data_IF_474661059272
#
_entry.id   IF_474661059272
#
_cell.length_a   1.000
_cell.length_b   1.000
_cell.length_c   1.000
_cell.angle_alpha   90.00
_cell.angle_beta   90.00
_cell.angle_gamma   90.00
#
_symmetry.space_group_name_H-M   'P 1'
#
loop_
_entity.id
_entity.type
_entity.pdbx_description
1 polymer ?
#
# COMPACT_ATOMS: atom_id res chain seq x y z
N UNK A 1 71.47 43.06 -0.77
CA UNK A 1 70.83 43.67 -1.78
C UNK A 1 68.95 43.64 -0.98
N UNK A 2 69.05 44.90 -1.20
CA UNK A 2 67.89 45.68 -0.49
C UNK A 2 67.40 46.68 -1.47
N UNK A 3 66.21 47.17 -2.16
CA UNK A 3 65.43 48.60 -2.30
C UNK A 3 63.92 47.61 -2.29
N UNK A 4 63.39 48.33 -1.82
CA UNK A 4 61.88 48.82 -1.24
C UNK A 4 61.65 50.15 -2.42
N UNK A 5 60.14 50.46 -2.25
CA UNK A 5 59.43 51.66 -3.36
C UNK A 5 58.72 51.02 -4.69
N UNK A 6 57.57 51.33 -4.50
CA UNK A 6 56.42 52.01 -3.76
C UNK A 6 55.59 52.84 -4.97
N UNK A 7 54.38 52.66 -5.07
CA UNK A 7 53.42 53.44 -6.08
C UNK A 7 52.11 52.77 -5.93
N UNK A 8 51.50 54.51 -5.20
CA UNK A 8 50.67 54.77 -4.80
C UNK A 8 49.02 54.52 -5.81
N UNK A 9 47.78 53.72 -5.29
CA UNK A 9 46.60 54.03 -6.25
C UNK A 9 45.19 54.39 -5.11
N UNK A 10 45.38 55.81 -4.59
CA UNK A 10 43.66 56.15 -4.41
C UNK A 10 42.80 55.86 -4.92
N UNK A 11 41.70 55.31 -5.16
CA UNK A 11 40.75 54.87 -6.18
C UNK A 11 39.60 54.10 -6.07
N UNK A 12 39.98 53.11 -5.32
CA UNK A 12 39.09 51.77 -4.73
C UNK A 12 38.24 51.95 -3.59
N UNK A 13 38.55 52.69 -2.67
CA UNK A 13 37.48 52.99 -1.48
C UNK A 13 35.66 53.51 -1.88
N UNK A 14 36.12 54.36 -2.67
CA UNK A 14 34.15 54.62 -3.13
C UNK A 14 33.56 54.02 -3.61
N UNK A 15 33.81 52.68 -4.50
CA UNK A 15 33.19 52.44 -5.43
C UNK A 15 32.89 50.57 -4.26
N UNK A 16 33.53 50.63 -3.42
CA UNK A 16 32.89 48.95 -2.34
C UNK A 16 31.49 49.77 -1.35
N UNK A 17 31.65 51.12 -1.28
CA UNK A 17 30.85 51.84 -0.42
C UNK A 17 29.43 51.80 -1.06
N UNK A 18 29.69 52.03 -2.06
CA UNK A 18 27.78 52.30 -3.43
C UNK A 18 27.65 50.89 -3.33
N UNK A 19 28.34 49.53 -3.74
CA UNK A 19 27.83 48.14 -4.02
C UNK A 19 27.09 47.86 -2.29
N UNK A 20 27.71 48.31 -1.30
CA UNK A 20 26.98 47.86 0.52
C UNK A 20 25.79 48.87 0.42
N UNK A 21 25.39 49.95 -0.12
CA UNK A 21 24.38 50.14 -0.10
C UNK A 21 23.67 49.56 -1.08
N UNK A 22 23.54 49.61 -2.30
CA UNK A 22 22.80 48.43 -3.12
C UNK A 22 22.32 47.44 -2.28
N UNK A 23 23.30 46.75 -1.46
CA UNK A 23 22.35 45.71 -0.41
C UNK A 23 21.15 45.76 0.04
N UNK A 24 21.05 47.19 0.57
CA UNK A 24 20.33 47.44 1.94
C UNK A 24 19.43 48.47 1.64
N UNK A 25 18.60 48.33 -0.08
CA UNK A 25 17.32 48.95 -0.17
C UNK A 25 17.22 47.94 -1.41
N UNK A 26 16.67 46.28 -0.80
CA UNK A 26 15.49 45.61 -1.29
C UNK A 26 15.18 45.19 -0.24
N UNK A 27 14.08 45.79 -0.33
CA UNK A 27 13.13 45.53 0.60
C UNK A 27 12.57 44.08 0.22
N UNK A 28 12.29 43.31 1.54
CA UNK A 28 11.33 42.01 2.16
C UNK A 28 11.05 40.91 0.54
N UNK A 29 12.22 40.62 -0.28
CA UNK A 29 11.86 39.44 -0.71
C UNK A 29 12.01 37.94 0.41
N UNK A 30 13.04 37.87 0.97
CA UNK A 30 13.65 36.81 1.10
C UNK A 30 12.97 36.36 3.07
N UNK A 31 12.27 37.45 3.33
CA UNK A 31 11.79 37.39 4.46
C UNK A 31 10.04 36.75 4.47
N UNK A 32 9.75 37.48 2.98
CA UNK A 32 8.40 36.99 2.65
C UNK A 32 8.38 35.29 2.45
N UNK A 33 9.06 35.24 1.44
CA UNK A 33 9.62 33.69 1.25
C UNK A 33 10.02 32.82 2.20
N UNK A 34 10.49 33.21 3.33
CA UNK A 34 10.83 32.38 5.07
C UNK A 34 9.48 32.36 5.54
N UNK A 35 8.89 33.15 5.81
CA UNK A 35 7.48 33.15 6.71
C UNK A 35 6.42 32.35 5.58
N UNK A 36 6.22 32.42 4.29
CA UNK A 36 4.95 31.62 3.26
C UNK A 36 6.09 30.16 3.33
N UNK A 37 6.87 29.61 3.83
CA UNK A 37 7.71 28.25 3.91
C UNK A 37 7.42 28.07 5.15
N UNK A 38 7.39 28.60 6.33
CA UNK A 38 6.59 28.23 7.45
C UNK A 38 5.35 28.02 7.82
N UNK A 39 4.79 28.87 7.28
CA UNK A 39 3.21 28.71 7.31
C UNK A 39 2.83 27.67 6.18
N UNK A 40 3.42 26.98 5.07
CA UNK A 40 3.08 26.22 4.18
C UNK A 40 3.70 24.74 5.22
N UNK A 41 4.47 25.13 5.87
CA UNK A 41 5.08 23.48 6.50
C UNK A 41 4.33 23.14 7.80
N UNK A 42 3.95 23.89 8.53
CA UNK A 42 2.86 23.83 9.79
C UNK A 42 1.45 23.67 9.03
N UNK A 43 0.83 23.76 7.89
CA UNK A 43 -0.76 23.40 7.34
C UNK A 43 -0.02 21.96 6.73
N UNK A 44 0.86 21.69 6.10
CA UNK A 44 1.06 20.34 5.53
C UNK A 44 1.39 19.52 6.69
N UNK A 45 1.95 19.53 7.81
CA UNK A 45 2.14 18.80 9.30
C UNK A 45 0.39 18.77 9.80
N UNK A 46 -0.14 19.33 10.16
CA UNK A 46 -1.80 19.52 10.07
C UNK A 46 -2.58 18.78 9.25
N UNK A 47 -2.34 18.62 8.28
CA UNK A 47 -3.05 18.03 6.95
C UNK A 47 -2.76 16.56 7.01
N UNK A 48 -1.19 16.14 7.25
CA UNK A 48 -0.88 14.83 7.50
C UNK A 48 -1.26 14.10 8.64
N UNK A 49 -1.44 14.91 9.63
CA UNK A 49 -1.99 14.05 11.28
C UNK A 49 -3.47 13.92 11.18
N UNK A 50 -4.57 14.73 10.64
CA UNK A 50 -5.81 14.87 10.17
C UNK A 50 -6.19 13.72 8.85
N UNK A 51 -5.26 13.13 8.17
CA UNK A 51 -5.76 12.56 6.90
C UNK A 51 -5.59 11.26 7.19
N UNK A 52 -4.33 10.97 8.20
CA UNK A 52 -3.58 9.86 8.70
C UNK A 52 -4.66 9.39 10.23
N UNK A 53 -5.21 10.27 10.72
CA UNK A 53 -6.21 9.92 12.06
C UNK A 53 -7.87 9.13 11.01
N UNK A 54 -8.09 10.23 10.23
CA UNK A 54 -8.80 9.47 9.19
C UNK A 54 -8.91 8.35 8.35
N UNK A 55 -7.30 7.88 8.09
CA UNK A 55 -7.44 6.85 7.46
C UNK A 55 -6.98 5.60 8.62
N UNK A 56 -6.98 5.83 9.56
CA UNK A 56 -6.67 5.01 10.90
C UNK A 56 -8.18 4.76 11.92
N UNK A 57 -9.06 5.74 11.19
CA UNK A 57 -10.39 5.33 12.04
C UNK A 57 -11.23 4.54 11.31
N UNK A 58 -10.60 4.06 10.01
CA UNK A 58 -11.86 2.99 9.62
C UNK A 58 -10.54 1.64 9.65
N UNK A 59 -10.80 0.99 11.05
CA UNK A 59 -10.06 -0.31 10.55
C UNK A 59 -10.47 -1.33 9.79
N UNK A 60 -9.84 -1.44 8.39
CA UNK A 60 -10.37 -2.67 7.69
C UNK A 60 -10.84 -3.75 7.89
N UNK A 61 -11.87 -4.35 8.83
CA UNK A 61 -12.33 -5.67 8.89
C UNK A 61 -12.66 -6.45 7.51
N UNK A 62 -11.43 -7.23 6.82
CA UNK A 62 -12.19 -8.16 6.03
C UNK A 62 -12.92 -9.49 6.68
N UNK A 63 -13.61 -9.92 6.00
CA UNK A 63 -14.43 -10.55 5.74
C UNK A 63 -13.31 -12.36 5.62
N UNK A 64 -13.26 -12.76 6.51
CA UNK A 64 -12.41 -13.89 7.26
C UNK A 64 -13.05 -15.05 6.59
N UNK A 65 -12.26 -15.95 5.64
CA UNK A 65 -12.45 -17.45 5.25
C UNK A 65 -13.06 -18.06 6.49
N UNK A 66 -13.79 -18.65 6.22
CA UNK A 66 -14.96 -19.07 7.53
C UNK A 66 -14.77 -20.60 7.33
N UNK A 67 -13.45 -21.38 7.51
CA UNK A 67 -13.06 -22.99 7.40
C UNK A 67 -13.80 -23.86 8.39
N UNK A 68 -15.02 -23.26 8.72
CA UNK A 68 -16.15 -23.83 9.74
C UNK A 68 -16.50 -25.61 9.31
N UNK A 69 -15.95 -25.84 8.68
CA UNK A 69 -15.61 -27.72 8.26
C UNK A 69 -14.23 -27.65 8.15
N UNK A 70 -14.05 -28.09 8.68
CA UNK A 70 -12.68 -28.73 8.96
C UNK A 70 -12.20 -29.86 7.98
N UNK A 71 -11.98 -29.04 6.53
CA UNK A 71 -11.55 -29.95 5.14
C UNK A 71 -11.26 -31.61 5.66
N UNK A 72 -11.90 -32.64 6.11
CA UNK A 72 -11.84 -33.60 6.32
C UNK A 72 -11.07 -34.59 5.06
N UNK A 73 -9.94 -34.16 5.11
CA UNK A 73 -9.26 -35.45 3.92
C UNK A 73 -9.37 -37.03 4.75
N UNK A 74 -9.44 -38.11 3.81
CA UNK A 74 -9.76 -39.46 4.11
C UNK A 74 -8.29 -39.77 3.77
N UNK A 75 -7.82 -39.78 3.08
CA UNK A 75 -6.49 -40.19 2.74
C UNK A 75 -5.12 -40.22 3.82
N UNK A 76 -5.02 -41.42 4.63
CA UNK A 76 -3.53 -41.57 5.17
C UNK A 76 -2.22 -42.02 4.61
N UNK A 77 -1.91 -41.77 5.28
CA UNK A 77 0.03 -42.36 5.11
C UNK A 77 0.56 -43.24 6.10
N UNK A 78 -0.53 -43.72 6.92
CA UNK A 78 -0.51 -44.79 8.44
C UNK A 78 0.02 -46.11 7.59
N UNK A 79 1.29 -46.28 7.77
CA UNK A 79 1.84 -48.10 7.24
C UNK A 79 2.10 -48.84 8.44
N UNK A 80 1.29 -50.10 8.47
CA UNK A 80 1.06 -50.99 9.79
C UNK A 80 3.06 -51.66 9.25
N UNK A 81 4.40 -51.73 9.79
CA UNK A 81 4.98 -52.63 9.00
C UNK A 81 4.74 -54.11 9.58
N UNK A 82 3.80 -54.48 10.36
CA UNK A 82 3.79 -55.84 11.62
C UNK A 82 5.14 -56.14 11.73
N UNK A 83 5.57 -57.35 11.62
CA UNK A 83 6.82 -57.64 12.17
C UNK A 83 7.86 -57.41 11.69
N UNK A 84 8.09 -56.23 10.22
CA UNK A 84 8.97 -56.12 9.34
C UNK A 84 9.90 -54.82 9.73
N UNK A 85 9.32 -54.11 11.06
CA UNK A 85 9.79 -52.75 10.81
C UNK A 85 11.15 -52.69 10.71
N UNK A 86 11.94 -53.61 11.83
CA UNK A 86 13.40 -53.85 12.04
C UNK A 86 13.85 -53.72 10.43
N UNK A 87 13.48 -54.73 9.69
CA UNK A 87 14.05 -54.80 8.15
C UNK A 87 13.74 -53.63 7.15
N UNK A 88 12.62 -53.00 7.65
CA UNK A 88 13.07 -52.06 6.72
C UNK A 88 13.44 -50.83 7.04
N UNK A 89 13.77 -50.74 8.72
CA UNK A 89 14.79 -49.30 9.27
C UNK A 89 16.26 -50.00 8.65
N UNK A 90 16.45 -50.84 8.32
CA UNK A 90 17.80 -51.31 7.87
C UNK A 90 17.93 -50.91 6.11
N UNK A 91 16.55 -51.13 5.22
CA UNK A 91 16.59 -51.36 4.03
C UNK A 91 16.26 -49.48 4.17
N UNK A 92 15.64 -49.16 4.68
CA UNK A 92 15.59 -47.54 4.41
C UNK A 92 16.84 -46.66 4.86
N UNK A 93 18.10 -46.97 5.68
CA UNK A 93 19.30 -46.82 5.95
C UNK A 93 20.36 -46.92 4.71
N UNK A 94 19.91 -48.36 4.91
CA UNK A 94 20.92 -48.64 2.61
C UNK A 94 19.96 -47.77 1.70
N UNK A 95 19.41 -47.41 1.61
CA UNK A 95 18.58 -46.54 0.46
C UNK A 95 18.71 -45.20 0.54
N UNK A 96 18.79 -44.78 2.02
CA UNK A 96 18.87 -43.39 2.60
C UNK A 96 20.48 -43.49 1.94
N UNK A 97 21.35 -44.30 2.12
CA UNK A 97 22.71 -44.08 1.65
C UNK A 97 23.15 -44.34 0.35
N UNK A 98 22.30 -45.36 -0.92
CA UNK A 98 22.68 -45.66 -1.93
C UNK A 98 21.99 -43.77 -2.81
N UNK A 99 21.11 -43.36 -2.29
CA UNK A 99 20.25 -42.39 -2.89
C UNK A 99 19.81 -41.35 -2.26
N UNK A 100 19.98 -40.02 -2.76
CA UNK A 100 19.80 -38.77 -2.14
C UNK A 100 18.23 -38.86 -1.91
N UNK A 101 17.85 -37.78 -0.67
CA UNK A 101 16.52 -37.67 -0.46
C UNK A 101 15.57 -37.37 -0.99
N UNK A 102 16.18 -36.60 -2.51
CA UNK A 102 15.46 -36.01 -2.94
C UNK A 102 14.69 -36.53 -4.07
N UNK A 103 13.42 -37.15 -4.37
CA UNK A 103 13.20 -38.28 -5.54
C UNK A 103 13.21 -37.39 -6.88
N UNK A 104 13.57 -36.34 -7.00
CA UNK A 104 14.21 -35.52 -8.79
C UNK A 104 15.18 -34.91 -8.50
N UNK A 105 16.20 -34.90 -9.41
CA UNK A 105 17.76 -34.21 -9.39
C UNK A 105 16.79 -32.61 -9.81
N UNK A 106 17.14 -31.94 -9.18
CA UNK A 106 17.45 -30.51 -9.53
C UNK A 106 17.40 -29.88 -10.93
N UNK A 107 16.66 -29.35 -11.34
CA UNK A 107 16.76 -28.87 -12.49
C UNK A 107 15.95 -29.62 -13.94
N UNK A 108 15.80 -30.87 -13.64
CA UNK A 108 14.47 -31.46 -14.53
C UNK A 108 13.20 -31.26 -14.63
N UNK A 109 12.76 -30.39 -13.55
CA UNK A 109 11.67 -29.60 -14.13
C UNK A 109 12.09 -28.05 -14.02
N UNK A 110 11.43 -27.57 -15.26
CA UNK A 110 11.23 -26.21 -15.52
C UNK A 110 10.35 -25.02 -15.51
N UNK A 111 10.41 -24.19 -15.46
CA UNK A 111 9.41 -23.02 -15.63
C UNK A 111 9.80 -22.51 -16.68
N UNK A 112 9.69 -22.57 -17.89
CA UNK A 112 9.75 -21.49 -18.80
C UNK A 112 9.00 -20.02 -19.14
N UNK A 113 9.37 -19.87 -19.66
CA UNK A 113 8.59 -17.96 -19.54
C UNK A 113 6.96 -17.50 -19.68
N UNK A 114 6.62 -18.85 -20.06
CA UNK A 114 5.37 -18.70 -20.33
C UNK A 114 4.31 -19.23 -19.51
N UNK A 115 4.95 -20.15 -18.65
CA UNK A 115 4.54 -21.31 -17.56
C UNK A 115 4.07 -22.21 -17.40
N UNK A 116 4.70 -22.71 -18.34
CA UNK A 116 4.03 -23.92 -18.71
C UNK A 116 5.52 -24.59 -18.34
N UNK A 117 5.17 -26.19 -17.82
CA UNK A 117 5.81 -27.07 -17.21
C UNK A 117 6.68 -27.98 -18.18
N UNK A 118 8.02 -27.27 -18.62
CA UNK A 118 8.81 -28.29 -19.11
C UNK A 118 9.93 -29.39 -18.87
N UNK A 119 9.42 -30.63 -18.48
CA UNK A 119 10.46 -31.45 -18.17
C UNK A 119 11.71 -31.89 -19.28
N UNK A 120 12.96 -31.42 -18.79
CA UNK A 120 14.13 -31.05 -19.19
C UNK A 120 14.33 -32.82 -19.81
N UNK A 121 14.42 -32.58 -21.03
CA UNK A 121 14.79 -33.72 -21.77
C UNK A 121 15.78 -34.24 -21.80
N UNK A 122 15.28 -35.85 -21.02
CA UNK A 122 16.27 -36.76 -20.62
C UNK A 122 17.62 -37.19 -21.08
N UNK A 123 17.87 -37.14 -22.72
CA UNK A 123 19.09 -37.19 -23.23
C UNK A 123 19.90 -36.12 -23.04
N UNK A 124 19.32 -35.04 -23.09
CA UNK A 124 20.46 -33.56 -22.74
C UNK A 124 20.80 -33.39 -21.32
N UNK A 125 20.09 -33.73 -20.10
CA UNK A 125 20.64 -33.49 -18.74
C UNK A 125 21.14 -35.30 -18.44
N UNK A 126 21.84 -36.47 -19.68
CA UNK A 126 21.54 -37.31 -19.00
C UNK A 126 22.82 -37.42 -17.86
N UNK A 127 24.02 -36.51 -17.39
CA UNK A 127 24.62 -36.44 -16.37
C UNK A 127 24.24 -36.29 -14.69
N UNK A 128 23.59 -35.56 -14.76
CA UNK A 128 22.67 -35.00 -13.65
C UNK A 128 21.66 -36.50 -13.42
N UNK A 129 20.92 -37.02 -14.34
CA UNK A 129 20.62 -37.92 -14.28
C UNK A 129 21.36 -39.40 -13.50
N UNK A 130 22.51 -39.53 -14.31
CA UNK A 130 23.73 -40.82 -13.94
C UNK A 130 24.35 -39.96 -12.57
N UNK A 131 24.49 -38.97 -12.30
CA UNK A 131 25.23 -38.63 -10.99
C UNK A 131 23.38 -38.66 -9.61
N UNK A 132 22.27 -38.75 -9.71
CA UNK A 132 21.43 -39.10 -9.08
C UNK A 132 21.27 -40.23 -8.86
N UNK A 133 21.27 -41.05 -9.84
CA UNK A 133 21.12 -42.69 -9.85
C UNK A 133 21.77 -43.69 -9.89
N UNK A 134 22.96 -43.11 -10.54
CA UNK A 134 23.98 -43.88 -10.83
C UNK A 134 24.39 -44.85 -9.90
N UNK A 135 24.33 -44.69 -8.48
CA UNK A 135 24.58 -45.70 -7.32
C UNK A 135 23.58 -46.99 -7.78
N UNK A 136 22.32 -46.75 -7.51
CA UNK A 136 20.96 -47.27 -7.53
C UNK A 136 21.41 -48.22 -8.95
N UNK A 137 21.91 -47.58 -10.02
CA UNK A 137 22.19 -49.00 -11.46
C UNK A 137 23.40 -48.92 -11.60
N UNK A 138 24.20 -48.58 -10.78
CA UNK A 138 25.31 -50.17 -10.06
C UNK A 138 25.05 -50.84 -9.80
N UNK A 139 24.63 -50.84 -8.42
CA UNK A 139 23.98 -51.92 -7.52
C UNK A 139 23.17 -52.89 -8.20
N UNK A 140 21.92 -53.01 -9.09
CA UNK A 140 21.21 -53.26 -9.99
C UNK A 140 22.20 -53.73 -11.05
N UNK A 141 22.86 -53.18 -12.05
CA UNK A 141 24.14 -54.01 -12.77
C UNK A 141 25.07 -55.10 -12.13
N UNK A 142 25.49 -54.91 -10.93
CA UNK A 142 26.30 -55.71 -9.98
C UNK A 142 25.33 -57.10 -9.62
N UNK A 143 24.48 -56.57 -9.38
CA UNK A 143 23.22 -57.73 -9.08
C UNK A 143 22.61 -59.07 -10.21
N UNK A 144 22.72 -58.00 -11.51
CA UNK A 144 22.32 -58.64 -12.75
C UNK A 144 23.57 -59.66 -13.45
N UNK A 145 24.78 -59.29 -13.40
CA UNK A 145 26.04 -59.18 -13.14
C UNK A 145 26.25 -60.85 -12.30
N UNK A 146 26.01 -61.08 -11.05
CA UNK A 146 25.70 -61.52 -10.50
C UNK A 146 24.79 -63.33 -10.49
N UNK A 147 23.47 -62.15 -10.55
CA UNK A 147 22.62 -63.85 -11.42
C UNK A 147 22.89 -64.40 -12.33
N UNK A 148 23.84 -63.48 -13.00
CA UNK A 148 23.82 -64.69 -14.58
C UNK A 148 25.36 -65.08 -14.24
N UNK A 149 25.82 -64.83 -13.43
CA UNK A 149 27.42 -65.82 -13.52
C UNK A 149 27.29 -67.04 -12.29
N UNK A 150 26.58 -67.03 -11.77
CA UNK A 150 26.03 -67.91 -10.76
C UNK A 150 25.43 -69.04 -11.32
N UNK A 151 24.51 -69.15 -11.85
CA UNK A 151 24.29 -70.15 -12.68
C UNK A 151 25.15 -70.86 -13.91
N UNK A 152 26.11 -70.01 -14.74
CA UNK A 152 27.09 -70.50 -15.41
C UNK A 152 28.71 -71.00 -14.66
N UNK A 153 28.62 -70.45 -13.56
CA UNK A 153 29.63 -71.36 -12.14
C UNK A 153 29.21 -72.19 -12.13
N UNK A 154 28.11 -72.84 -12.05
CA UNK A 154 27.21 -73.82 -11.21
C UNK A 154 27.09 -75.05 -12.78
N UNK A 155 26.67 -74.16 -13.74
CA UNK A 155 27.20 -75.63 -15.31
C UNK A 155 28.49 -75.66 -15.29
N UNK A 156 29.33 -75.13 -15.13
CA UNK A 156 30.86 -75.77 -15.36
C UNK A 156 31.22 -76.43 -14.00
N UNK A 157 30.77 -75.85 -13.00
CA UNK A 157 31.02 -77.26 -11.95
C UNK A 157 30.23 -78.04 -12.26
N UNK A 158 28.85 -78.44 -12.78
CA UNK A 158 28.58 -79.74 -13.00
C UNK A 158 29.13 -80.45 -13.77
N UNK A 159 29.30 -79.44 -14.89
CA UNK A 159 30.27 -80.41 -15.97
C UNK A 159 31.74 -80.72 -15.78
N UNK A 160 32.68 -80.66 -15.39
CA UNK A 160 33.61 -80.63 -14.67
C UNK A 160 33.50 -81.80 -14.01
N UNK A 161 32.42 -81.83 -12.96
CA UNK A 161 31.70 -82.82 -12.05
C UNK A 161 31.76 -83.98 -12.54
N UNK A 162 30.58 -84.32 -13.62
CA UNK A 162 30.30 -84.95 -14.80
C UNK A 162 31.23 -85.49 -15.90
N UNK A 163 32.46 -84.96 -15.84
CA UNK A 163 33.73 -85.27 -16.64
C UNK A 163 34.50 -86.24 -15.46
N UNK A 164 34.41 -86.06 -14.41
CA UNK A 164 35.21 -86.98 -13.80
C UNK A 164 36.27 -85.74 -13.13
N UNK A 165 36.65 -84.43 -13.58
CA UNK A 165 37.80 -83.80 -13.17
C UNK A 165 37.91 -82.98 -11.74
N UNK A 166 37.05 -82.90 -11.33
CA UNK A 166 36.05 -82.29 -9.92
C UNK A 166 35.52 -83.00 -9.03
N UNK A 167 36.56 -83.25 -8.10
CA UNK A 167 35.61 -84.01 -6.68
C UNK A 167 36.34 -84.43 -5.90
N UNK A 168 36.16 -84.44 -4.37
CA UNK A 168 36.45 -85.23 -3.44
C UNK A 168 37.35 -86.55 -3.98
N UNK A 169 38.50 -86.87 -3.82
CA UNK A 169 38.95 -87.63 -4.13
C UNK A 169 38.51 -88.72 -2.60
N UNK A 170 38.44 -89.85 -2.72
CA UNK A 170 38.46 -90.95 -1.16
C UNK A 170 39.43 -91.08 -1.00
N UNK A 171 40.09 -90.48 -0.17
CA UNK A 171 41.33 -90.46 0.40
C UNK A 171 40.74 -91.53 2.11
N UNK A 172 40.92 -92.54 2.05
CA UNK A 172 40.19 -93.42 3.42
C UNK A 172 40.83 -92.64 4.54
N UNK A 173 41.52 -91.75 4.64
CA UNK A 173 42.32 -91.55 5.94
C UNK A 173 41.90 -90.35 5.90
N UNK A 174 41.02 -89.59 7.27
CA UNK A 174 40.90 -88.62 7.74
C UNK A 174 42.02 -87.91 8.62
N UNK A 175 42.07 -86.77 8.20
CA UNK A 175 43.51 -86.15 8.79
C UNK A 175 43.24 -85.79 10.42
N UNK A 176 43.92 -85.85 11.28
CA UNK A 176 43.90 -85.05 12.75
C UNK A 176 43.28 -83.93 12.95
N UNK A 177 43.03 -82.88 11.85
CA UNK A 177 42.25 -81.57 12.22
C UNK A 177 40.91 -81.37 11.78
N UNK A 178 40.67 -82.55 10.77
CA UNK A 178 39.67 -82.69 9.88
C UNK A 178 38.34 -82.47 10.90
N UNK A 179 38.52 -83.16 12.24
CA UNK A 179 37.37 -82.81 13.00
C UNK A 179 37.02 -81.64 13.18
N UNK A 180 37.73 -80.39 13.51
CA UNK A 180 38.03 -79.01 13.99
C UNK A 180 37.11 -78.41 12.32
N UNK A 181 37.55 -78.66 11.07
CA UNK A 181 37.51 -77.75 10.08
C UNK A 181 35.98 -78.26 9.64
N UNK A 182 35.59 -80.12 10.21
CA UNK A 182 34.26 -80.00 9.40
C UNK A 182 33.02 -79.50 10.62
N UNK A 183 33.60 -79.30 11.96
CA UNK A 183 32.76 -78.98 13.05
C UNK A 183 32.44 -77.13 12.18
N UNK A 184 33.27 -76.15 12.30
CA UNK A 184 33.66 -74.72 11.44
C UNK A 184 32.00 -75.11 10.43
N UNK A 185 32.61 -76.03 9.18
CA UNK A 185 32.04 -76.00 7.89
C UNK A 185 30.72 -76.27 7.97
N UNK A 186 30.36 -77.08 8.92
CA UNK A 186 28.89 -77.36 9.83
C UNK A 186 28.49 -75.90 10.00
N UNK A 187 29.09 -75.59 11.37
CA UNK A 187 28.47 -74.17 11.46
C UNK A 187 28.47 -72.78 10.72
N UNK A 188 29.08 -73.25 9.90
CA UNK A 188 28.98 -72.66 8.70
C UNK A 188 28.07 -72.10 7.70
N UNK A 189 27.16 -73.38 7.54
CA UNK A 189 26.43 -74.03 6.55
C UNK A 189 25.04 -74.01 7.40
N UNK A 190 25.20 -74.29 8.61
CA UNK A 190 24.07 -74.14 9.47
C UNK A 190 23.88 -72.35 9.56
N UNK A 191 24.69 -71.70 9.40
CA UNK A 191 24.74 -70.07 9.39
C UNK A 191 24.06 -69.58 7.84
N UNK A 192 24.37 -70.40 7.28
CA UNK A 192 23.68 -69.94 6.24
C UNK A 192 22.27 -70.76 5.82
N UNK A 193 22.56 -71.61 5.87
CA UNK A 193 20.22 -71.85 5.84
C UNK A 193 19.52 -71.52 7.08
N UNK A 194 20.44 -70.46 7.87
CA UNK A 194 19.23 -69.88 8.37
C UNK A 194 19.10 -68.65 7.83
N UNK A 195 19.97 -68.36 7.32
CA UNK A 195 19.95 -66.63 6.44
C UNK A 195 19.03 -66.81 4.93
N UNK A 196 19.24 -68.37 4.65
CA UNK A 196 18.52 -68.57 3.18
C UNK A 196 17.20 -68.43 3.69
N UNK A 197 16.63 -69.51 5.29
CA UNK A 197 15.25 -69.58 5.79
C UNK A 197 14.84 -68.24 5.98
N UNK A 198 15.91 -67.31 6.24
CA UNK A 198 15.17 -65.77 6.50
C UNK A 198 14.47 -65.10 5.45
N UNK A 199 15.59 -65.51 4.46
CA UNK A 199 15.15 -64.61 3.14
C UNK A 199 14.03 -65.11 2.82
N UNK A 200 14.09 -66.58 2.70
CA UNK A 200 12.54 -67.21 2.32
C UNK A 200 11.26 -67.13 2.76
N UNK A 201 11.01 -66.34 3.87
CA UNK A 201 10.12 -65.99 5.10
C UNK A 201 10.24 -64.61 4.65
N UNK A 202 10.81 -64.56 4.14
CA UNK A 202 10.41 -62.47 3.58
C UNK A 202 10.08 -62.25 2.77
N UNK A 203 10.48 -63.19 1.32
CA UNK A 203 9.90 -63.21 0.37
C UNK A 203 8.62 -63.47 0.48
N UNK A 204 7.85 -64.03 1.46
CA UNK A 204 6.61 -64.86 1.25
C UNK A 204 6.31 -63.36 2.18
N UNK A 205 6.58 -63.25 3.06
CA UNK A 205 5.39 -61.67 3.84
C UNK A 205 5.61 -60.78 2.69
N UNK A 206 6.84 -60.07 1.73
CA UNK A 206 6.50 -59.45 0.90
C UNK A 206 5.88 -59.52 -0.02
N UNK A 207 6.05 -60.91 -0.90
CA UNK A 207 4.58 -61.10 -1.79
C UNK A 207 3.17 -60.87 -1.01
N UNK A 208 3.08 -61.28 0.18
CA UNK A 208 1.61 -60.92 0.67
C UNK A 208 0.99 -59.53 0.88
N UNK A 209 2.49 -58.54 1.45
CA UNK A 209 1.85 -57.38 1.26
C UNK A 209 1.79 -56.69 -0.29
N UNK A 210 2.82 -57.00 -1.06
CA UNK A 210 2.46 -56.99 -1.90
C UNK A 210 1.02 -56.95 -3.07
N UNK A 211 0.34 -58.20 -2.45
CA UNK A 211 -0.86 -58.46 -2.95
C UNK A 211 -1.75 -57.40 -2.02
N UNK A 212 -1.89 -57.60 -0.94
CA UNK A 212 -2.63 -56.28 -0.19
C UNK A 212 -2.86 -54.99 -0.96
N UNK A 213 -1.27 -54.61 -0.72
CA UNK A 213 -0.84 -52.93 -1.64
C UNK A 213 -1.48 -53.47 -2.71
N UNK A 214 -1.45 -53.94 -3.95
CA UNK A 214 -2.16 -54.08 -5.15
C UNK A 214 -3.76 -53.83 -5.13
N UNK A 215 -4.37 -54.69 -3.98
CA UNK A 215 -5.62 -54.17 -3.87
C UNK A 215 -6.29 -53.47 -3.39
N UNK A 216 -5.52 -52.45 -2.48
CA UNK A 216 -5.78 -51.44 -1.80
C UNK A 216 -5.34 -50.24 -2.46
N UNK A 217 -5.07 -50.24 -3.44
CA UNK A 217 -4.38 -49.25 -4.41
C UNK A 217 -5.53 -48.33 -5.56
N UNK A 218 -6.13 -48.90 -5.51
CA UNK A 218 -7.24 -48.76 -6.44
C UNK A 218 -8.23 -47.63 -5.79
N UNK A 219 -8.30 -48.39 -4.38
CA UNK A 219 -9.48 -47.58 -3.73
C UNK A 219 -8.48 -46.04 -2.65
N UNK A 220 -7.17 -46.57 -2.74
CA UNK A 220 -6.27 -45.01 -1.79
C UNK A 220 -6.17 -44.42 -3.04
N UNK A 221 -6.09 -44.57 -3.66
CA UNK A 221 -5.84 -43.54 -5.03
C UNK A 221 -7.26 -43.17 -5.54
N UNK A 222 -8.42 -43.67 -5.05
CA UNK A 222 -10.01 -43.16 -5.16
C UNK A 222 -9.94 -41.69 -4.00
N UNK A 223 -9.86 -42.47 -2.82
CA UNK A 223 -9.67 -41.57 -1.78
C UNK A 223 -8.89 -40.33 -1.96
N UNK A 224 -7.80 -40.52 -2.72
CA UNK A 224 -6.93 -38.83 -2.87
C UNK A 224 -7.52 -38.24 -4.09
N UNK A 225 -7.99 -38.88 -4.65
CA UNK A 225 -8.64 -38.19 -6.21
C UNK A 225 -9.85 -37.48 -5.53
N UNK A 226 -10.76 -37.74 -4.71
CA UNK A 226 -11.70 -37.34 -4.22
C UNK A 226 -11.46 -36.23 -3.02
N UNK A 227 -10.33 -36.64 -2.30
CA UNK A 227 -9.05 -35.24 -1.15
C UNK A 227 -8.63 -33.92 -2.05
N UNK A 228 -8.16 -34.58 -3.06
CA UNK A 228 -8.01 -33.40 -4.19
C UNK A 228 -9.23 -32.93 -4.71
N UNK A 229 -9.98 -33.09 -4.97
CA UNK A 229 -11.31 -32.82 -5.53
C UNK A 229 -11.82 -31.34 -3.88
N UNK A 230 -11.95 -31.66 -2.93
CA UNK A 230 -12.17 -31.20 -1.66
C UNK A 230 -11.50 -30.01 -1.69
N UNK A 231 -9.90 -30.27 -1.69
CA UNK A 231 -9.15 -29.04 -1.54
C UNK A 231 -9.09 -28.30 -2.68
N UNK A 232 -9.03 -28.81 -4.11
CA UNK A 232 -9.41 -27.68 -4.98
C UNK A 232 -10.89 -27.03 -4.74
N UNK A 233 -11.90 -27.68 -4.21
CA UNK A 233 -13.34 -26.96 -4.17
C UNK A 233 -12.83 -25.76 -3.40
N UNK A 234 -12.22 -26.06 -2.42
CA UNK A 234 -12.00 -25.13 -0.72
C UNK A 234 -11.01 -24.19 -1.83
N UNK A 235 -9.91 -24.51 -2.36
CA UNK A 235 -8.88 -23.15 -3.36
C UNK A 235 -9.75 -22.34 -3.60
N UNK A 236 -10.82 -22.63 -5.07
CA UNK A 236 -11.46 -21.73 -5.30
C UNK A 236 -12.72 -21.34 -4.20
N UNK A 237 -12.99 -21.15 -3.48
CA UNK A 237 -13.82 -20.52 -2.63
C UNK A 237 -13.12 -19.45 -1.76
N UNK A 238 -11.89 -19.80 -1.27
CA UNK A 238 -10.59 -19.09 -0.70
C UNK A 238 -9.82 -17.96 -1.90
N UNK A 239 -10.04 -18.58 -3.11
CA UNK A 239 -9.38 -17.52 -4.40
C UNK A 239 -10.85 -16.94 -4.54
N UNK A 240 -12.21 -16.79 -4.93
CA UNK A 240 -12.84 -16.10 -4.61
C UNK A 240 -12.96 -14.81 -3.38
N UNK A 241 -13.12 -15.62 -2.35
CA UNK A 241 -12.79 -14.21 -1.25
C UNK A 241 -11.56 -13.29 -1.14
N UNK A 242 -10.39 -13.64 -1.76
CA UNK A 242 -9.24 -13.18 -1.40
C UNK A 242 -9.23 -12.14 -2.49
N UNK A 243 -10.12 -12.26 -4.01
CA UNK A 243 -9.68 -11.69 -4.93
C UNK A 243 -10.77 -10.91 -5.45
N UNK A 244 -11.66 -11.25 -4.78
CA UNK A 244 -13.11 -10.68 -5.22
C UNK A 244 -13.71 -9.95 -3.94
N UNK A 245 -14.17 -11.22 -2.76
CA UNK A 245 -14.61 -10.25 -2.06
C UNK A 245 -13.89 -9.60 -1.20
N UNK A 246 -12.52 -9.55 -0.74
CA UNK A 246 -11.50 -8.95 0.58
C UNK A 246 -11.41 -7.61 -0.80
N UNK A 247 -11.19 -7.92 -2.33
CA UNK A 247 -11.10 -6.61 -3.07
C UNK A 247 -11.85 -5.60 -2.88
N UNK A 248 -13.11 -6.43 -2.82
CA UNK A 248 -14.48 -5.35 -2.76
C UNK A 248 -14.79 -4.48 -1.46
N UNK A 249 -14.55 -5.13 -0.36
CA UNK A 249 -14.38 -4.60 0.35
C UNK A 249 -13.00 -3.32 0.98
N UNK A 250 -12.24 -3.47 0.00
CA UNK A 250 -10.86 -2.40 -0.12
C UNK A 250 -11.36 -1.39 -0.89
N UNK A 251 -12.02 -1.89 -1.51
CA UNK A 251 -12.43 -0.28 -2.94
C UNK A 251 -13.29 0.61 -2.45
N UNK A 252 -14.34 -0.60 -1.60
CA UNK A 252 -15.30 0.59 -0.56
C UNK A 252 -14.43 1.79 0.37
N UNK A 253 -13.46 0.68 1.12
CA UNK A 253 -12.64 0.75 1.98
C UNK A 253 -12.13 2.71 1.60
N UNK A 254 -11.31 2.49 0.39
CA UNK A 254 -10.76 3.44 -0.29
C UNK A 254 -11.27 4.70 -0.50
N UNK A 255 -12.33 4.56 -1.50
CA UNK A 255 -13.31 5.53 -1.61
C UNK A 255 -13.66 6.02 -1.07
N UNK A 256 -14.10 5.32 0.31
CA UNK A 256 -14.63 6.49 1.17
C UNK A 256 -13.26 7.20 2.15
N UNK A 257 -12.31 6.66 2.13
CA UNK A 257 -10.71 7.60 2.37
C UNK A 257 -10.53 8.41 1.61
N UNK A 258 -10.61 8.27 0.43
CA UNK A 258 -10.40 9.13 -0.82
C UNK A 258 -11.54 10.82 -0.49
N UNK A 259 -12.85 10.38 -0.36
CA UNK A 259 -13.46 11.24 -0.43
C UNK A 259 -13.29 12.27 1.01
N UNK A 260 -13.34 11.18 2.09
CA UNK A 260 -12.82 12.08 3.81
C UNK A 260 -11.57 13.05 3.30
N UNK A 261 -10.19 12.43 2.79
CA UNK A 261 -9.31 12.89 2.41
C UNK A 261 -9.68 14.56 1.64
N UNK A 262 -10.78 14.38 0.50
CA UNK A 262 -10.76 15.52 -0.14
C UNK A 262 -12.42 16.46 0.88
N UNK A 263 -12.57 16.18 1.57
CA UNK A 263 -13.20 17.09 2.43
C UNK A 263 -11.95 17.62 3.72
N UNK A 264 -11.00 16.37 4.06
CA UNK A 264 -10.32 17.29 4.83
C UNK A 264 -9.25 18.25 4.52
N UNK A 265 -8.83 18.61 3.52
CA UNK A 265 -8.11 19.47 2.68
C UNK A 265 -9.07 20.18 2.31
N UNK A 266 -10.25 20.63 2.21
CA UNK A 266 -10.93 21.93 2.28
C UNK A 266 -11.14 22.74 3.09
N UNK A 267 -11.45 22.10 4.76
CA UNK A 267 -11.90 22.49 5.92
C UNK A 267 -10.22 22.91 6.21
N UNK A 268 -9.05 21.82 6.39
CA UNK A 268 -8.49 22.33 7.04
C UNK A 268 -7.59 23.96 6.04
N UNK A 269 -7.37 23.98 4.76
CA UNK A 269 -7.26 25.33 3.93
C UNK A 269 -7.79 25.89 4.23
N UNK A 270 -9.38 26.13 4.77
CA UNK A 270 -10.37 27.12 5.05
C UNK A 270 -9.92 27.47 6.50
N UNK A 271 -9.46 26.33 7.62
CA UNK A 271 -9.23 27.10 9.05
C UNK A 271 -7.66 27.68 8.91
N UNK A 272 -7.04 26.99 8.54
CA UNK A 272 -5.41 27.48 8.19
C UNK A 272 -5.75 28.78 7.64
N UNK A 273 -6.13 29.17 6.75
CA UNK A 273 -6.13 30.22 5.91
C UNK A 273 -6.63 31.73 6.60
N UNK A 274 -7.51 31.56 7.81
CA UNK A 274 -8.24 32.20 8.43
C UNK A 274 -9.58 32.71 7.24
N UNK A 275 -9.98 32.34 6.60
CA UNK A 275 -10.74 32.93 5.79
C UNK A 275 -11.95 33.37 6.37
N UNK A 276 -12.17 33.67 7.38
CA UNK A 276 -13.36 33.83 7.94
C UNK A 276 -12.87 35.85 8.24
N UNK A 277 -11.65 35.76 8.87
CA UNK A 277 -10.62 36.75 9.15
C UNK A 277 -10.18 37.61 7.73
N UNK A 278 -9.74 37.30 6.23
CA UNK A 278 -10.07 37.72 5.53
C UNK A 278 -11.27 38.33 4.59
N UNK A 279 -12.51 37.87 4.81
CA UNK A 279 -13.65 38.13 4.64
C UNK A 279 -13.82 39.21 5.23
N UNK A 280 -13.66 39.16 6.86
CA UNK A 280 -13.89 40.63 7.78
C UNK A 280 -13.05 41.64 7.38
N UNK A 281 -11.97 41.20 7.25
CA UNK A 281 -11.11 42.37 6.58
C UNK A 281 -11.74 43.10 5.42
N UNK A 282 -11.77 42.35 4.33
CA UNK A 282 -12.68 42.84 3.37
C UNK A 282 -13.92 43.90 3.33
N UNK A 283 -14.31 43.12 4.37
CA UNK A 283 -15.55 44.00 4.62
C UNK A 283 -15.17 45.36 5.32
N UNK A 284 -14.36 45.67 6.37
CA UNK A 284 -14.02 46.87 7.03
C UNK A 284 -13.57 47.64 6.05
N UNK A 285 -12.76 46.99 4.95
CA UNK A 285 -11.60 47.89 3.97
C UNK A 285 -12.80 48.12 3.14
N UNK A 286 -14.38 47.76 2.40
CA UNK A 286 -15.19 48.36 1.48
C UNK A 286 -16.00 49.50 2.35
N UNK A 287 -16.06 49.38 3.85
CA UNK A 287 -16.48 50.26 4.54
C UNK A 287 -16.05 51.43 4.63
N UNK A 288 -14.59 51.48 3.93
CA UNK A 288 -14.10 52.97 4.55
C UNK A 288 -13.85 53.68 3.42
N UNK A 289 -14.87 53.01 2.31
CA UNK A 289 -15.02 54.23 1.28
C UNK A 289 -16.64 55.37 1.09
N UNK A 290 -17.41 54.34 1.46
CA UNK A 290 -18.67 55.10 1.76
C UNK A 290 -18.67 56.07 3.27
N UNK A 291 -17.69 55.81 4.18
CA UNK A 291 -17.38 56.31 5.43
C UNK A 291 -16.32 57.56 5.23
N UNK A 292 -15.44 57.71 3.71
CA UNK A 292 -14.81 58.63 3.53
C UNK A 292 -15.44 59.55 3.17
N UNK A 293 -16.56 59.21 2.04
CA UNK A 293 -17.86 60.28 1.22
C UNK A 293 -18.39 61.11 2.55
N UNK A 294 -18.97 60.04 3.58
CA UNK A 294 -19.82 60.92 4.22
C UNK A 294 -19.13 61.42 5.38
N UNK A 295 -17.87 61.55 6.16
CA UNK A 295 -16.89 62.38 6.69
C UNK A 295 -17.19 63.69 5.92
N UNK A 296 -16.32 63.21 4.07
CA UNK A 296 -16.41 64.57 3.69
C UNK A 296 -17.53 65.56 3.17
N UNK A 297 -18.88 65.17 3.55
CA UNK A 297 -20.06 65.58 3.04
C UNK A 297 -20.44 66.19 4.40
N UNK A 298 -20.08 65.85 5.24
CA UNK A 298 -20.43 66.20 6.72
C UNK A 298 -19.56 67.53 7.04
N UNK A 299 -18.08 67.49 6.63
CA UNK A 299 -17.63 68.49 6.70
C UNK A 299 -18.09 69.44 5.66
N UNK A 300 -18.52 69.35 4.49
CA UNK A 300 -18.81 70.23 3.46
C UNK A 300 -20.31 70.69 4.28
N UNK A 301 -21.03 70.34 4.56
CA UNK A 301 -22.34 70.96 5.45
C UNK A 301 -21.77 71.65 6.54
N UNK A 302 -21.11 71.13 7.00
CA UNK A 302 -21.10 71.56 8.24
C UNK A 302 -19.91 73.58 8.16
N UNK A 303 -19.37 72.89 7.31
CA UNK A 303 -18.75 74.46 6.48
C UNK A 303 -19.98 75.68 5.74
N UNK A 304 -20.46 74.79 5.37
CA UNK A 304 -21.98 75.40 4.78
C UNK A 304 -22.63 76.31 5.83
N UNK A 305 -23.04 75.63 6.74
CA UNK A 305 -23.53 75.82 7.75
C UNK A 305 -23.32 77.15 8.80
N UNK A 306 -21.78 76.60 8.87
CA UNK A 306 -20.82 78.14 9.70
C UNK A 306 -21.39 79.56 8.87
N UNK A 307 -20.61 78.81 7.34
CA UNK A 307 -21.05 80.03 6.16
C UNK A 307 -22.23 81.21 6.25
N UNK A 308 -23.44 79.90 6.16
CA UNK A 308 -24.58 80.54 6.29
C UNK A 308 -25.12 81.32 7.54
N UNK A 309 -24.37 80.65 8.79
CA UNK A 309 -24.81 81.45 10.05
C UNK A 309 -23.93 82.57 9.95
N UNK A 310 -23.01 82.92 10.05
CA UNK A 310 -22.37 84.03 9.67
C UNK A 310 -22.61 85.14 8.67
N UNK A 311 -23.30 84.68 7.67
CA UNK A 311 -24.18 85.51 6.66
C UNK A 311 -24.98 85.74 7.23
N UNK A 312 -26.08 85.15 7.45
CA UNK A 312 -27.30 85.67 8.74
C UNK A 312 -26.81 86.59 9.94
N UNK A 313 -26.01 86.50 10.73
CA UNK A 313 -25.40 86.95 11.76
C UNK A 313 -25.18 88.62 11.02
N UNK A 314 -24.13 88.83 10.09
CA UNK A 314 -24.38 89.86 9.14
C UNK A 314 -25.60 90.40 8.62
N UNK A 315 -26.16 89.90 8.12
CA UNK A 315 -27.54 90.60 7.93
C UNK A 315 -28.54 91.19 8.94
N UNK A 316 -28.99 90.28 9.92
CA UNK A 316 -29.42 90.56 11.11
C UNK A 316 -28.67 91.67 11.89
N UNK A 317 -27.08 92.03 11.71
CA UNK A 317 -26.90 93.00 12.53
C UNK A 317 -26.86 94.72 11.30
N UNK A 318 -27.13 94.29 10.07
CA UNK A 318 -27.32 95.29 9.04
C UNK A 318 -28.44 95.63 8.98
N UNK A 319 -29.92 94.62 9.62
CA UNK A 319 -31.19 94.93 9.70
C UNK A 319 -31.12 95.98 11.15
N UNK A 320 -30.78 95.28 11.97
CA UNK A 320 -30.75 96.01 12.80
C UNK A 320 -30.44 97.40 13.31
N UNK A 321 -29.35 97.62 12.36
CA UNK A 321 -28.60 98.87 12.50
C UNK A 321 -29.56 99.67 11.55
N UNK A 322 -29.98 99.29 10.48
CA UNK A 322 -31.12 99.98 9.76
C UNK A 322 -32.42 100.49 10.50
N UNK A 323 -32.92 99.30 11.00
CA UNK A 323 -34.47 99.62 12.31
C UNK A 323 -33.92 100.60 13.11
N UNK A 324 -32.73 100.60 14.06
CA UNK A 324 -32.26 101.87 15.15
C UNK A 324 -31.97 103.12 14.47
N UNK A 325 -31.87 103.17 12.79
CA UNK A 325 -31.35 104.10 12.19
C UNK A 325 -32.55 104.92 12.19
N UNK A 326 -33.20 104.04 11.71
CA UNK A 326 -34.67 104.84 11.06
C UNK A 326 -35.61 104.80 12.23
N UNK A 327 -35.84 104.00 13.52
CA UNK A 327 -36.68 104.34 14.42
C UNK A 327 -35.64 105.73 15.54
N UNK A 328 -34.69 106.25 15.25
CA UNK A 328 -33.99 107.18 16.05
C UNK A 328 -34.33 108.79 15.59
N UNK A 329 -34.74 108.14 13.67
CA UNK A 329 -35.43 108.97 13.38
C UNK A 329 -36.66 109.56 12.84
N UNK A 330 -37.50 108.98 13.49
CA UNK A 330 -38.89 109.40 13.92
C UNK A 330 -39.10 109.41 15.01
N UNK A 331 -40.09 110.35 15.45
CA UNK A 331 -39.83 111.49 16.38
C UNK A 331 -41.35 111.24 16.96
N UNK A 332 -42.18 110.17 16.64
CA UNK A 332 -43.37 109.72 16.96
C UNK A 332 -43.27 108.86 18.48
N UNK A 333 -44.10 109.04 19.64
CA UNK A 333 -44.40 107.92 20.46
C UNK A 333 -44.26 106.78 20.48
N UNK A 334 -44.92 106.63 19.14
CA UNK A 334 -45.25 105.32 18.97
C UNK A 334 -44.10 104.65 18.17
N UNK A 335 -43.14 105.24 17.70
CA UNK A 335 -41.74 104.42 17.01
C UNK A 335 -41.01 104.44 18.44
N UNK A 336 -41.08 105.24 19.64
CA UNK A 336 -40.51 105.19 20.67
C UNK A 336 -40.80 103.43 21.41
N UNK A 337 -42.16 103.34 21.67
CA UNK A 337 -43.08 102.42 22.18
C UNK A 337 -42.75 100.94 21.58
N UNK A 338 -42.43 101.10 19.75
CA UNK A 338 -41.96 99.77 19.37
C UNK A 338 -40.05 99.66 19.67
N UNK A 339 -39.74 100.29 19.40
CA UNK A 339 -38.27 100.35 19.89
C UNK A 339 -38.16 99.36 21.33
N UNK A 340 -39.11 100.04 22.63
CA UNK A 340 -38.67 98.93 23.81
C UNK A 340 -39.75 97.80 24.03
N UNK A 341 -40.71 97.73 23.06
CA UNK A 341 -41.83 96.44 22.96
C UNK A 341 -41.32 95.04 22.26
N UNK A 342 -40.31 95.20 21.39
CA UNK A 342 -39.56 94.81 20.15
C UNK A 342 -37.91 94.26 20.48
N UNK A 343 -37.58 94.98 22.05
CA UNK A 343 -36.36 95.22 21.93
C UNK A 343 -35.15 94.98 21.26
N UNK A 344 -35.35 95.67 19.73
CA UNK A 344 -34.64 96.08 18.55
C UNK A 344 -33.15 95.50 18.91
N UNK A 345 -32.26 96.18 20.10
CA UNK A 345 -31.26 96.77 20.49
C UNK A 345 -30.58 94.87 21.41
N UNK A 346 -31.41 94.36 20.83
CA UNK A 346 -30.96 92.64 21.35
C UNK A 346 -30.94 92.18 20.14
N UNK A 347 -31.43 92.17 19.14
CA UNK A 347 -31.69 90.96 17.96
C UNK A 347 -30.06 90.64 17.49
N UNK A 348 -29.91 89.39 17.85
CA UNK A 348 -28.67 88.53 17.48
C UNK A 348 -28.96 87.18 17.20
N UNK A 349 -28.03 86.33 16.43
CA UNK A 349 -28.46 85.28 15.79
C UNK A 349 -27.72 84.30 17.06
N UNK A 350 -28.32 83.05 17.33
CA UNK A 350 -27.97 82.38 18.82
C UNK A 350 -28.03 80.84 17.88
N UNK A 351 -26.94 81.09 17.03
CA UNK A 351 -27.09 79.74 16.12
C UNK A 351 -24.94 79.77 16.65
N UNK A 352 -24.88 78.07 17.25
CA UNK A 352 -23.12 78.14 17.47
C UNK A 352 -22.77 76.94 16.72
N UNK A 353 -22.36 77.05 15.80
CA UNK A 353 -21.93 75.45 15.45
C UNK A 353 -19.92 75.40 14.89
N UNK A 354 -19.88 76.21 15.91
CA UNK A 354 -18.27 75.99 16.53
C UNK A 354 -17.96 75.21 17.39
N UNK A 355 -19.59 74.46 18.09
CA UNK A 355 -19.26 73.61 19.00
C UNK A 355 -19.17 72.50 17.77
N UNK A 356 -19.76 72.18 16.77
CA UNK A 356 -19.29 70.92 15.97
C UNK A 356 -17.84 70.64 16.11
N UNK A 357 -17.84 69.23 15.89
CA UNK A 357 -16.27 68.57 16.38
C UNK A 357 -15.97 68.65 14.81
N UNK A 358 -14.97 70.01 14.36
CA UNK A 358 -14.01 70.15 13.40
C UNK A 358 -12.65 68.96 13.28
N UNK A 359 -11.93 69.66 13.86
CA UNK A 359 -10.63 68.83 14.51
C UNK A 359 -11.03 67.39 14.52
N UNK A 360 -11.37 66.54 14.80
CA UNK A 360 -11.36 65.29 15.01
C UNK A 360 -11.99 64.42 14.07
N UNK A 361 -13.24 65.20 13.19
CA UNK A 361 -13.48 64.71 12.01
C UNK A 361 -12.52 64.81 10.86
N UNK A 362 -11.94 65.83 10.42
CA UNK A 362 -10.94 66.07 10.09
C UNK A 362 -9.34 65.40 9.99
N UNK A 363 -9.33 64.87 11.52
CA UNK A 363 -8.21 63.75 11.51
C UNK A 363 -8.31 62.52 11.40
N UNK A 364 -9.79 62.27 11.39
CA UNK A 364 -10.81 60.97 10.97
C UNK A 364 -10.53 61.02 9.59
N UNK A 365 -11.16 61.43 9.05
CA UNK A 365 -10.88 62.26 7.80
C UNK A 365 -9.53 61.92 6.57
N UNK A 366 -8.64 62.68 6.90
CA UNK A 366 -7.24 62.24 6.59
C UNK A 366 -6.17 60.56 6.71
N UNK A 367 -6.88 60.24 7.84
CA UNK A 367 -6.16 58.81 7.97
C UNK A 367 -6.69 57.87 7.25
N UNK A 368 -8.48 58.32 7.59
CA UNK A 368 -8.46 57.12 6.46
C UNK A 368 -8.65 57.24 5.01
N UNK A 369 -8.84 58.51 4.70
CA UNK A 369 -7.93 58.87 3.08
C UNK A 369 -6.65 58.82 2.84
N UNK A 370 -5.64 58.64 3.58
CA UNK A 370 -4.11 57.93 3.70
C UNK A 370 -4.25 56.70 3.27
N UNK A 371 -5.24 55.57 3.90
CA UNK A 371 -5.39 54.11 4.24
C UNK A 371 -5.81 54.12 2.94
N UNK A 372 -7.07 54.71 2.52
CA UNK A 372 -7.64 54.90 0.97
C UNK A 372 -6.66 54.79 -0.03
N UNK A 373 -5.79 55.81 -0.32
CA UNK A 373 -4.85 56.11 -1.48
C UNK A 373 -3.38 55.21 -1.08
N UNK A 374 -3.41 54.49 0.07
CA UNK A 374 -2.11 53.21 0.07
C UNK A 374 -2.58 51.59 -0.58
N UNK A 375 -3.62 51.71 -1.53
CA UNK A 375 -3.96 50.86 -2.34
C UNK A 375 -4.91 49.81 -1.39
N UNK A 376 -5.02 50.04 0.07
CA UNK A 376 -5.03 48.85 0.47
C UNK A 376 -6.75 47.88 0.52
N UNK A 377 -7.57 48.62 -0.10
CA UNK A 377 -8.98 48.15 -0.47
C UNK A 377 -8.40 47.49 -1.98
N UNK A 378 -7.44 47.80 -2.60
CA UNK A 378 -7.03 46.63 -3.63
C UNK A 378 -6.33 45.58 -3.53
N UNK A 379 -5.09 45.40 -2.71
CA UNK A 379 -4.68 44.47 -2.24
C UNK A 379 -5.45 43.52 -1.21
N UNK A 380 -6.04 44.13 -0.42
CA UNK A 380 -7.14 43.37 0.50
C UNK A 380 -8.32 42.14 -0.70
N UNK A 381 -8.61 42.95 -1.52
CA UNK A 381 -9.40 42.44 -2.04
C UNK A 381 -8.94 40.98 -3.67
N UNK A 382 -7.89 41.65 -3.84
CA UNK A 382 -6.60 41.17 -5.02
C UNK A 382 -6.68 39.62 -4.16
N UNK A 383 -5.72 39.64 -2.69
CA UNK A 383 -5.52 38.57 -1.97
C UNK A 383 -6.87 37.87 -1.24
N UNK A 384 -8.28 38.36 -1.15
CA UNK A 384 -9.09 37.54 -1.68
C UNK A 384 -9.44 36.84 -2.42
N UNK A 385 -9.39 37.41 -3.58
CA UNK A 385 -9.51 36.74 -5.42
C UNK A 385 -8.67 35.84 -5.22
N UNK A 386 -7.44 35.68 -5.00
CA UNK A 386 -6.21 34.71 -5.01
C UNK A 386 -6.79 33.73 -4.08
N UNK A 387 -7.04 34.26 -2.73
CA UNK A 387 -8.01 33.00 -1.91
C UNK A 387 -8.77 32.04 -2.15
N UNK A 388 -9.96 32.73 -2.88
CA UNK A 388 -11.06 31.85 -3.54
C UNK A 388 -10.83 31.36 -4.67
N UNK A 389 -9.53 31.54 -5.73
CA UNK A 389 -9.33 31.14 -6.85
C UNK A 389 -8.53 29.58 -6.42
N UNK A 390 -7.80 29.72 -4.95
CA UNK A 390 -6.94 28.65 -4.83
C UNK A 390 -8.06 27.89 -3.97
N UNK A 391 -8.64 28.04 -3.41
CA UNK A 391 -10.06 27.05 -2.79
C UNK A 391 -10.75 26.15 -3.99
N UNK A 392 -11.62 27.15 -4.82
CA UNK A 392 -11.99 26.57 -6.08
C UNK A 392 -11.19 25.88 -7.06
N UNK A 393 -9.50 25.38 -7.06
CA UNK A 393 -8.80 24.94 -8.16
C UNK A 393 -8.64 23.51 -7.29
N UNK A 394 -9.00 23.88 -5.37
CA UNK A 394 -8.30 22.82 -4.83
C UNK A 394 -10.00 21.57 -4.97
N UNK A 395 -11.01 22.49 -4.54
CA UNK A 395 -12.07 21.37 -5.00
C UNK A 395 -12.24 21.09 -6.07
N UNK A 396 -11.82 21.42 -7.93
CA UNK A 396 -11.81 21.54 -8.65
C UNK A 396 -10.58 19.58 -9.12
N UNK A 397 -9.61 20.07 -8.59
CA UNK A 397 -8.67 19.03 -8.12
C UNK A 397 -9.49 17.61 -7.26
N UNK A 398 -10.20 18.04 -6.51
CA UNK A 398 -10.37 16.85 -5.46
C UNK A 398 -11.90 16.07 -6.62
N UNK A 399 -12.68 17.08 -7.16
CA UNK A 399 -13.62 16.57 -7.88
C UNK A 399 -13.40 15.80 -8.99
N UNK A 400 -12.17 16.39 -10.03
CA UNK A 400 -11.35 15.79 -10.85
C UNK A 400 -11.04 14.06 -10.46
N UNK A 401 -10.04 14.57 -9.14
CA UNK A 401 -8.92 13.52 -9.08
C UNK A 401 -9.72 12.14 -8.65
N UNK A 402 -10.24 12.48 -7.39
CA UNK A 402 -11.04 11.16 -6.68
C UNK A 402 -11.79 10.03 -7.54
N UNK A 403 -12.69 10.59 -8.61
CA UNK A 403 -13.09 9.54 -10.10
C UNK A 403 -12.09 9.00 -10.49
N UNK A 404 -11.30 9.66 -11.08
CA UNK A 404 -10.06 9.30 -11.97
C UNK A 404 -9.11 7.77 -11.09
N UNK A 405 -9.38 8.05 -10.22
CA UNK A 405 -8.44 7.30 -8.84
C UNK A 405 -9.77 5.98 -8.41
N UNK A 406 -11.13 6.30 -8.38
CA UNK A 406 -12.06 5.44 -7.72
C UNK A 406 -12.03 4.74 -9.19
N UNK A 407 -12.08 5.27 -10.46
CA UNK A 407 -11.92 4.02 -11.73
C UNK A 407 -10.66 3.37 -12.04
N UNK A 408 -10.02 3.52 -11.17
CA UNK A 408 -8.73 2.81 -11.38
C UNK A 408 -8.53 2.01 -10.63
N UNK A 409 -8.88 1.81 -9.72
CA UNK A 409 -8.89 1.13 -7.90
C UNK A 409 -10.17 -0.26 -8.25
N UNK A 410 -10.67 0.22 -9.20
CA UNK A 410 -11.98 -0.25 -10.26
C UNK A 410 -11.75 -1.33 -11.10
N UNK A 411 -11.04 -0.71 -11.87
CA UNK A 411 -10.08 -1.50 -13.20
C UNK A 411 -9.45 -2.41 -12.82
N UNK A 412 -8.53 -2.13 -11.47
CA UNK A 412 -7.67 -3.39 -10.94
C UNK A 412 -8.73 -4.51 -10.45
N UNK A 413 -9.76 -4.18 -9.65
CA UNK A 413 -10.92 -5.44 -8.88
C UNK A 413 -11.29 -6.17 -10.53
N UNK A 414 -12.04 -5.55 -11.53
CA UNK A 414 -12.52 -6.22 -12.41
C UNK A 414 -11.28 -6.96 -12.99
N UNK A 415 -9.88 -6.32 -13.09
CA UNK A 415 -8.94 -7.15 -13.49
C UNK A 415 -8.75 -8.92 -12.76
N UNK A 416 -8.44 -8.42 -11.41
CA UNK A 416 -8.69 -9.68 -10.25
C UNK A 416 -9.75 -10.27 -10.09
N UNK A 417 -10.90 -9.87 -10.43
CA UNK A 417 -12.30 -10.99 -10.87
C UNK A 417 -11.91 -11.15 -11.78
N UNK A 418 -11.38 -11.01 -12.98
CA UNK A 418 -11.38 -11.84 -14.73
C UNK A 418 -10.22 -13.22 -14.09
N UNK A 419 -9.14 -13.04 -13.53
CA UNK A 419 -8.00 -13.79 -12.83
C UNK A 419 -8.89 -14.94 -11.75
N UNK A 420 -9.42 -14.00 -10.76
CA UNK A 420 -10.45 -15.30 -9.76
C UNK A 420 -11.17 -16.18 -11.12
N UNK A 421 -12.09 -15.71 -11.51
CA UNK A 421 -12.74 -16.43 -12.75
C UNK A 421 -11.95 -17.11 -13.47
N UNK A 422 -10.70 -17.02 -14.48
CA UNK A 422 -10.03 -17.83 -15.44
C UNK A 422 -9.26 -19.00 -14.24
N UNK A 423 -8.66 -19.15 -12.80
CA UNK A 423 -8.64 -19.89 -12.39
C UNK A 423 -9.92 -20.60 -11.42
N UNK A 424 -10.79 -20.09 -11.26
CA UNK A 424 -11.98 -20.91 -10.80
C UNK A 424 -12.41 -21.94 -11.95
N UNK A 425 -12.35 -21.51 -13.26
CA UNK A 425 -12.66 -22.00 -14.59
C UNK A 425 -11.75 -23.81 -14.72
N UNK A 426 -10.62 -23.04 -14.35
CA UNK A 426 -9.77 -23.73 -14.12
C UNK A 426 -9.94 -25.29 -13.12
N UNK A 427 -10.07 -24.52 -12.23
CA UNK A 427 -10.29 -25.93 -10.96
C UNK A 427 -11.37 -26.32 -11.12
N UNK A 428 -12.94 -26.23 -11.88
CA UNK A 428 -14.00 -26.36 -12.43
C UNK A 428 -13.70 -27.42 -13.43
N UNK A 429 -12.66 -27.37 -14.35
CA UNK A 429 -12.16 -28.35 -15.33
C UNK A 429 -11.56 -29.62 -14.99
N UNK A 430 -10.52 -29.42 -13.54
CA UNK A 430 -9.76 -30.71 -13.47
C UNK A 430 -10.43 -31.36 -12.20
N UNK A 431 -11.73 -30.94 -11.29
CA UNK A 431 -12.75 -31.20 -10.51
C UNK A 431 -13.37 -32.28 -11.67
N UNK A 432 -14.15 -31.66 -12.69
CA UNK A 432 -14.86 -32.66 -13.49
C UNK A 432 -14.06 -33.77 -14.62
N UNK A 433 -12.99 -33.84 -14.28
CA UNK A 433 -11.29 -34.26 -15.19
C UNK A 433 -11.43 -35.80 -14.06
N UNK A 434 -11.81 -35.41 -12.88
CA UNK A 434 -11.34 -36.42 -11.89
C UNK A 434 -12.94 -37.42 -12.16
N UNK A 435 -13.96 -36.13 -12.03
CA UNK A 435 -14.88 -37.59 -12.01
C UNK A 435 -15.11 -38.06 -13.30
N UNK A 436 -15.07 -37.91 -14.31
CA UNK A 436 -15.73 -38.28 -15.64
C UNK A 436 -14.11 -39.56 -15.81
N UNK A 437 -13.04 -39.03 -15.64
CA UNK A 437 -11.86 -39.61 -16.29
C UNK A 437 -10.97 -40.58 -15.62
N UNK A 438 -10.62 -40.24 -14.26
CA UNK A 438 -9.52 -40.86 -13.77
C UNK A 438 -10.69 -42.04 -12.74
N UNK A 439 -11.71 -41.16 -12.16
CA UNK A 439 -12.18 -42.09 -10.87
C UNK A 439 -13.07 -43.69 -11.79
N UNK A 440 -13.86 -43.19 -12.86
CA UNK A 440 -14.13 -44.64 -13.46
C UNK A 440 -12.48 -45.48 -13.95
N UNK A 441 -11.21 -45.21 -14.50
CA UNK A 441 -10.19 -45.51 -14.99
C UNK A 441 -9.88 -46.37 -13.15
N UNK A 442 -9.74 -46.21 -12.23
CA UNK A 442 -9.87 -46.53 -11.07
C UNK A 442 -10.73 -47.65 -10.71
N UNK A 443 -12.24 -47.40 -10.88
CA UNK A 443 -13.13 -48.22 -10.66
C UNK A 443 -13.12 -49.45 -11.90
N UNK A 444 -12.14 -49.49 -13.06
CA UNK A 444 -11.89 -50.64 -14.28
C UNK A 444 -11.02 -51.18 -13.45
N UNK A 445 -9.78 -50.45 -12.76
CA UNK A 445 -8.35 -51.31 -12.30
C UNK A 445 -8.85 -52.19 -11.45
N UNK A 446 -9.45 -52.03 -10.26
CA UNK A 446 -10.36 -52.25 -8.92
C UNK A 446 -10.69 -53.49 -9.69
N UNK A 447 -11.68 -53.67 -10.71
CA UNK A 447 -11.85 -54.80 -11.05
C UNK A 447 -11.43 -56.16 -11.61
N UNK A 448 -10.17 -55.62 -12.42
CA UNK A 448 -9.51 -56.08 -13.08
C UNK A 448 -8.63 -56.45 -11.83
N UNK A 449 -8.02 -55.88 -11.16
CA UNK A 449 -7.51 -56.11 -10.52
C UNK A 449 -8.05 -57.57 -9.13
N UNK A 450 -9.25 -57.33 -8.30
CA UNK A 450 -10.19 -57.69 -8.29
C UNK A 450 -10.52 -59.22 -8.84
N UNK A 451 -10.47 -59.57 -10.19
CA UNK A 451 -10.86 -60.27 -10.85
C UNK A 451 -9.02 -61.37 -11.01
N UNK A 452 -8.20 -60.55 -11.09
CA UNK A 452 -6.73 -61.38 -11.91
C UNK A 452 -5.73 -61.59 -10.45
N UNK A 453 -6.12 -60.71 -9.58
CA UNK A 453 -4.67 -61.40 -8.05
C UNK A 453 -5.15 -61.88 -7.38
N UNK A 454 -5.96 -63.02 -7.73
CA UNK A 454 -6.05 -64.83 -7.36
C UNK A 454 -4.52 -65.39 -8.35
N UNK A 455 -4.68 -64.72 -9.70
CA UNK A 455 -3.46 -65.82 -10.86
C UNK A 455 -2.47 -65.37 -10.21
N UNK A 456 -1.92 -64.58 -9.68
CA UNK A 456 -0.49 -64.33 -9.25
C UNK A 456 -0.29 -65.27 -8.04
#
# INVERSE_FOLDING_TARGET
>A
MATATGARWPVLLPLLLLLSFAWLARPSRASNDAVKATIGDDLGERLRRKLDESAGLKSLVYTGFNSTSSLAYNASTDFDPMGMGQLYNVTNAFIDFLHPKQAFPEGLIRFEEDGELVLADPASEWRELLTHYGALGAVAFAGLLLAALLPCVGLFFCCCRCAGRCGARSAPFDKKHDHCRKVVLSFLLIGCATVLLFGVVCAFATNEYMQEGTRELPRAAATSLRDLRTYLQATKSQIETLLKFNYDELELALNSILRASGQIVTEQLAESSHAVSLMSLNDIVAGLSPIRKDLKMMTDITRELRNNASHLEILVRKVRNNLLQTLSSCDTQQCKDLMNKYRIGEMTVKVDFDKLPDLTVNHVLNNISQLMDGNIVAEVRKGMEEFMNIQKEIQQAVNQTIPVVSASIRRAGDSLAGVSNNIVQMVDRLSMDIDKNYLPQLDYAKRHIDQYSHYR
#
